data_IF_912832041107
#
_entry.id   IF_912832041107
#
_cell.length_a   1.000
_cell.length_b   1.000
_cell.length_c   1.000
_cell.angle_alpha   90.00
_cell.angle_beta   90.00
_cell.angle_gamma   90.00
#
_symmetry.space_group_name_H-M   'P 1'
#
loop_
_entity.id
_entity.type
_entity.pdbx_description
1 polymer ?
#
# COMPACT_ATOMS: atom_id res chain seq x y z
N UNK A 1 16.91 -23.39 8.63
CA UNK A 1 17.64 -22.15 8.05
C UNK A 1 18.55 -22.11 7.78
N UNK A 2 19.74 -21.96 6.64
CA UNK A 2 21.41 -21.75 6.74
C UNK A 2 21.30 -20.42 7.52
N UNK A 3 22.25 -20.45 8.27
CA UNK A 3 22.87 -19.03 8.85
C UNK A 3 23.02 -17.92 7.55
N UNK A 4 22.81 -18.37 6.59
CA UNK A 4 23.50 -17.39 5.77
C UNK A 4 21.98 -16.60 4.95
N UNK A 5 21.35 -17.27 5.35
CA UNK A 5 19.99 -16.28 4.65
C UNK A 5 19.61 -15.11 6.05
N UNK A 6 19.86 -15.65 7.26
CA UNK A 6 19.65 -15.08 8.13
C UNK A 6 20.74 -13.59 8.02
N UNK A 7 21.94 -13.99 7.51
CA UNK A 7 22.73 -12.23 7.18
C UNK A 7 22.24 -11.52 6.08
N UNK A 8 21.52 -12.00 5.58
CA UNK A 8 21.09 -10.93 4.63
C UNK A 8 20.19 -10.11 4.86
N UNK A 9 19.23 -10.21 6.67
CA UNK A 9 18.70 -10.00 7.32
C UNK A 9 18.94 -8.95 8.48
N UNK A 10 19.81 -7.94 8.06
CA UNK A 10 19.96 -7.39 9.48
C UNK A 10 19.16 -6.98 10.57
N UNK A 11 18.61 -7.30 11.50
CA UNK A 11 17.80 -6.87 12.37
C UNK A 11 17.55 -5.40 12.77
N UNK A 12 18.62 -4.64 12.80
CA UNK A 12 19.11 -3.91 12.89
C UNK A 12 18.36 -2.64 11.74
N UNK A 13 18.66 -3.38 10.30
CA UNK A 13 18.14 -2.79 9.26
C UNK A 13 16.53 -2.48 9.08
N UNK A 14 15.72 -4.14 10.39
CA UNK A 14 14.59 -3.82 10.16
C UNK A 14 13.64 -3.07 10.98
N UNK A 15 15.06 -1.67 11.61
CA UNK A 15 14.03 -0.78 12.50
C UNK A 15 13.39 0.09 11.87
N UNK A 16 12.22 0.66 11.65
CA UNK A 16 11.27 1.15 10.98
C UNK A 16 11.53 2.62 10.42
N UNK A 17 12.52 3.45 12.08
CA UNK A 17 12.66 4.65 11.41
C UNK A 17 13.81 4.59 10.95
N UNK A 18 14.85 4.10 10.74
CA UNK A 18 15.72 4.41 9.42
C UNK A 18 15.34 4.73 7.97
N UNK A 19 14.34 3.62 7.81
CA UNK A 19 13.35 2.87 6.00
C UNK A 19 12.57 4.12 6.45
N UNK A 20 11.88 4.37 7.72
CA UNK A 20 10.41 5.14 7.54
C UNK A 20 11.19 6.68 7.06
N UNK A 21 11.78 7.24 7.54
CA UNK A 21 13.16 8.56 7.04
C UNK A 21 13.42 8.89 5.89
N UNK A 22 13.96 7.34 4.82
CA UNK A 22 14.15 7.88 3.58
C UNK A 22 12.90 7.98 2.63
N UNK A 23 11.66 6.93 3.51
CA UNK A 23 10.16 7.00 2.73
C UNK A 23 9.94 8.91 2.81
N UNK A 24 10.14 8.88 4.02
CA UNK A 24 9.21 11.10 4.42
C UNK A 24 10.34 11.17 3.39
N UNK A 25 11.76 11.36 3.28
CA UNK A 25 12.36 12.27 2.25
C UNK A 25 12.15 12.20 0.77
N UNK A 26 11.94 10.68 0.35
CA UNK A 26 11.15 10.74 -1.20
C UNK A 26 9.73 10.81 -1.52
N UNK A 27 8.96 11.32 -0.37
CA UNK A 27 7.88 11.55 -0.21
C UNK A 27 7.44 12.94 -0.11
N UNK A 28 8.86 13.91 0.27
CA UNK A 28 8.73 14.95 0.98
C UNK A 28 8.71 15.68 -0.61
N UNK A 29 10.22 14.99 -1.35
CA UNK A 29 10.56 15.68 -2.48
C UNK A 29 9.59 15.34 -3.73
N UNK A 30 8.65 14.87 -3.33
CA UNK A 30 6.99 14.56 -4.63
C UNK A 30 6.67 15.32 -4.77
N UNK A 31 6.40 15.71 -3.42
CA UNK A 31 5.66 17.18 -3.22
C UNK A 31 6.24 18.30 -3.77
N UNK A 32 7.37 18.86 -3.41
CA UNK A 32 7.94 19.54 -3.70
C UNK A 32 8.41 19.50 -5.51
N UNK A 33 8.55 18.64 -5.99
CA UNK A 33 8.56 18.15 -7.50
C UNK A 33 6.66 18.90 -8.05
N UNK A 34 5.62 18.44 -7.06
CA UNK A 34 4.48 18.73 -7.52
C UNK A 34 3.98 20.24 -7.14
N UNK A 35 4.25 20.78 -6.67
CA UNK A 35 3.66 21.96 -5.87
C UNK A 35 4.66 23.13 -6.58
N UNK A 36 6.49 22.75 -7.35
CA UNK A 36 7.06 23.82 -8.49
C UNK A 36 6.18 23.34 -9.72
N UNK A 37 5.70 22.13 -10.03
CA UNK A 37 4.63 22.23 -11.35
C UNK A 37 3.63 22.92 -11.29
N UNK A 38 2.78 22.58 -9.76
CA UNK A 38 1.56 23.65 -9.83
C UNK A 38 1.48 25.14 -9.78
N UNK A 39 3.09 25.70 -9.75
CA UNK A 39 3.00 26.82 -10.26
C UNK A 39 4.28 27.28 -11.71
N UNK A 40 4.35 26.51 -12.41
CA UNK A 40 4.48 26.74 -13.24
C UNK A 40 3.80 26.85 -14.89
N UNK A 41 4.46 27.37 -15.44
CA UNK A 41 3.34 27.56 -17.03
C UNK A 41 2.99 26.47 -17.74
N UNK A 42 3.66 24.87 -17.32
CA UNK A 42 3.01 23.80 -17.24
C UNK A 42 1.79 23.24 -16.78
N UNK A 43 1.51 23.96 -15.65
CA UNK A 43 0.58 23.63 -14.72
C UNK A 43 -1.08 23.11 -16.14
N UNK A 44 -1.69 22.30 -15.76
CA UNK A 44 -3.27 21.69 -16.27
C UNK A 44 -3.91 21.11 -15.41
N UNK A 45 -5.26 21.64 -15.42
CA UNK A 45 -6.56 21.03 -14.79
C UNK A 45 -6.61 19.67 -15.31
N UNK A 46 -6.26 19.70 -17.02
CA UNK A 46 -6.95 18.14 -17.38
C UNK A 46 -5.74 17.52 -17.10
N UNK A 47 -4.50 17.85 -16.95
CA UNK A 47 -3.54 16.75 -16.75
C UNK A 47 -4.04 15.70 -15.04
N UNK A 48 -4.02 17.25 -14.03
CA UNK A 48 -3.86 17.22 -12.75
C UNK A 48 -5.55 16.05 -12.16
N UNK A 49 -6.81 16.41 -13.07
CA UNK A 49 -7.86 15.22 -12.96
C UNK A 49 -8.32 14.57 -13.77
N UNK A 50 -7.36 14.06 -14.68
CA UNK A 50 -7.65 12.92 -15.68
C UNK A 50 -6.20 11.92 -15.13
N UNK A 51 -5.12 12.62 -15.01
CA UNK A 51 -3.94 11.65 -15.28
C UNK A 51 -3.69 11.16 -13.89
N UNK A 52 -4.11 11.93 -12.89
CA UNK A 52 -3.99 11.55 -11.68
C UNK A 52 -4.71 10.28 -11.03
N UNK A 53 -5.85 9.46 -11.07
CA UNK A 53 -6.57 8.47 -10.93
C UNK A 53 -5.65 7.97 -11.87
N UNK A 54 -5.66 7.25 -13.01
CA UNK A 54 -4.81 6.54 -13.48
C UNK A 54 -3.85 6.18 -13.32
N UNK A 55 -2.88 7.66 -13.20
CA UNK A 55 -1.66 7.12 -12.57
C UNK A 55 -1.42 6.41 -11.44
N UNK A 56 -2.45 7.41 -9.99
CA UNK A 56 -2.48 6.14 -8.77
C UNK A 56 -2.76 4.69 -9.12
N UNK A 57 -3.80 4.43 -9.70
CA UNK A 57 -4.34 3.31 -10.11
C UNK A 57 -3.35 2.33 -10.61
N UNK A 58 -2.41 2.91 -11.84
CA UNK A 58 -1.80 1.61 -12.88
C UNK A 58 -0.79 1.88 -12.42
N UNK A 59 0.46 2.82 -11.51
CA UNK A 59 1.72 2.95 -11.15
C UNK A 59 1.78 2.43 -8.99
N UNK A 60 1.17 3.77 -9.00
CA UNK A 60 0.82 3.75 -6.81
C UNK A 60 0.38 2.22 -6.57
N UNK A 61 -1.02 2.25 -6.81
CA UNK A 61 -1.64 1.25 -6.13
C UNK A 61 -1.74 -0.29 -6.74
N UNK A 62 -1.14 -0.52 -8.22
CA UNK A 62 -1.03 -2.16 -8.99
C UNK A 62 0.75 -2.03 -7.78
N UNK A 63 1.38 -1.25 -7.94
CA UNK A 63 2.57 -1.91 -6.78
C UNK A 63 2.47 -2.19 -5.23
N UNK A 64 1.39 -1.30 -4.32
CA UNK A 64 1.78 -1.34 -3.36
C UNK A 64 0.54 -2.08 -2.85
N UNK A 65 -0.70 -2.09 -3.19
CA UNK A 65 -1.99 -2.62 -2.97
C UNK A 65 -2.48 -3.80 -3.77
N UNK A 66 -1.92 -4.29 -4.72
CA UNK A 66 -2.15 -5.92 -5.40
C UNK A 66 -0.98 -6.56 -5.49
N UNK A 67 0.21 -5.88 -5.48
CA UNK A 67 1.36 -6.73 -5.30
C UNK A 67 2.22 -6.97 -3.76
N UNK A 68 1.94 -5.81 -2.98
CA UNK A 68 3.08 -6.00 -1.97
C UNK A 68 1.73 -6.86 -1.12
N UNK A 69 0.21 -6.13 -1.05
CA UNK A 69 -0.71 -6.42 -0.35
C UNK A 69 -1.34 -7.69 0.08
N UNK A 70 -2.19 -7.91 -2.06
CA UNK A 70 -2.89 -8.86 -1.97
C UNK A 70 -2.14 -10.02 -2.35
N UNK A 71 -1.19 -9.51 -2.77
CA UNK A 71 -0.33 -11.25 -3.77
C UNK A 71 0.95 -11.36 -2.42
N UNK A 72 1.54 -10.66 -2.04
CA UNK A 72 2.90 -11.32 -1.25
C UNK A 72 2.30 -11.34 0.03
N UNK A 73 1.59 -10.32 0.81
CA UNK A 73 1.37 -10.62 2.30
C UNK A 73 0.28 -11.04 2.32
N UNK A 74 -0.86 -11.08 1.41
CA UNK A 74 -2.11 -12.01 1.64
C UNK A 74 -2.71 -13.25 1.11
N UNK A 75 -1.87 -13.57 0.18
CA UNK A 75 -1.51 -14.25 -1.09
C UNK A 75 -2.70 -14.90 -1.42
N UNK A 76 -3.47 -13.59 -1.97
CA UNK A 76 -4.86 -13.47 -2.35
C UNK A 76 -5.28 -14.23 -3.81
N UNK A 77 -4.35 -14.07 -4.43
CA UNK A 77 -4.05 -14.73 -5.90
C UNK A 77 -2.89 -15.08 -6.31
N UNK A 78 -2.67 -15.90 -7.28
CA UNK A 78 -1.51 -16.06 -7.84
C UNK A 78 -1.09 -15.94 -9.66
N UNK A 79 0.11 -15.57 -10.10
CA UNK A 79 -0.28 -14.91 -11.15
C UNK A 79 1.01 -15.37 -12.09
N UNK A 80 1.01 -14.85 -12.95
CA UNK A 80 2.82 -15.54 -14.26
C UNK A 80 3.91 -14.88 -13.77
N UNK A 81 5.01 -15.05 -13.45
CA UNK A 81 6.17 -14.32 -13.74
C UNK A 81 6.39 -13.31 -14.01
N UNK A 82 6.15 -12.85 -15.37
CA UNK A 82 6.38 -11.51 -15.61
C UNK A 82 5.75 -10.25 -14.83
N UNK A 83 4.42 -11.08 -14.33
CA UNK A 83 3.44 -9.94 -13.69
C UNK A 83 3.89 -9.62 -12.43
N UNK A 84 4.52 -10.48 -11.38
CA UNK A 84 5.54 -10.84 -10.23
C UNK A 84 5.99 -9.35 -10.64
N UNK A 85 7.50 -9.92 -11.60
CA UNK A 85 8.27 -8.75 -11.83
C UNK A 85 7.77 -7.37 -11.81
N UNK A 86 6.31 -7.08 -12.71
CA UNK A 86 6.11 -6.01 -13.29
C UNK A 86 5.73 -5.68 -11.45
N UNK A 87 4.25 -5.84 -11.00
CA UNK A 87 4.14 -5.40 -9.77
C UNK A 87 5.53 -5.29 -8.72
N UNK A 88 6.70 -5.79 -8.99
CA UNK A 88 7.90 -5.65 -7.92
C UNK A 88 8.26 -4.47 -8.47
N UNK A 89 8.55 -4.40 -9.56
CA UNK A 89 8.77 -2.97 -9.78
C UNK A 89 8.08 -1.61 -9.86
N UNK A 90 6.51 -1.79 -9.65
CA UNK A 90 5.96 -1.04 -9.43
C UNK A 90 5.82 -0.35 -8.11
N UNK A 91 6.09 -1.65 -7.23
CA UNK A 91 6.22 -1.63 -5.64
C UNK A 91 7.41 -0.59 -5.13
N UNK A 92 8.26 -0.93 -6.13
CA UNK A 92 9.92 0.06 -5.87
C UNK A 92 9.08 1.60 -6.56
N UNK A 93 8.14 1.83 -7.14
CA UNK A 93 8.32 3.11 -7.65
C UNK A 93 7.52 3.92 -6.70
N UNK A 94 6.36 2.93 -6.02
CA UNK A 94 5.38 3.61 -5.04
C UNK A 94 6.08 4.41 -3.79
N UNK A 95 7.43 4.09 -3.71
CA UNK A 95 8.16 5.12 -2.36
C UNK A 95 7.24 4.22 -1.17
N UNK A 96 6.90 2.98 -0.81
CA UNK A 96 6.58 2.42 0.08
C UNK A 96 7.51 1.49 1.01
N UNK A 97 8.80 1.51 0.55
CA UNK A 97 9.71 0.25 1.52
C UNK A 97 9.82 -0.95 0.61
N UNK A 98 10.82 -1.71 1.06
CA UNK A 98 11.14 -2.84 -0.01
C UNK A 98 9.52 -3.47 0.74
N UNK A 99 9.52 -4.80 -0.64
CA UNK A 99 8.11 -5.57 -0.36
C UNK A 99 8.47 -6.18 0.97
N UNK A 100 9.59 -6.75 1.12
CA UNK A 100 9.83 -7.93 2.50
C UNK A 100 9.09 -7.16 3.81
N UNK A 101 10.09 -5.42 3.86
CA UNK A 101 9.78 -4.68 5.12
C UNK A 101 8.40 -4.59 5.26
N UNK A 102 7.84 -3.95 4.28
CA UNK A 102 6.06 -4.00 4.33
C UNK A 102 5.25 -4.98 4.07
N UNK A 103 5.17 -5.87 3.91
CA UNK A 103 4.83 -7.02 4.42
C UNK A 103 4.91 -8.16 5.99
N UNK A 104 6.50 -7.57 6.19
CA UNK A 104 6.80 -7.91 7.43
C UNK A 104 6.07 -7.17 8.47
N UNK A 105 6.12 -5.80 8.34
CA UNK A 105 5.07 -4.63 9.31
C UNK A 105 3.49 -4.82 9.05
N UNK A 106 3.00 -5.61 8.05
CA UNK A 106 1.65 -5.38 7.77
C UNK A 106 1.29 -7.26 8.31
N UNK A 107 2.18 -7.86 7.91
CA UNK A 107 1.70 -9.03 8.37
C UNK A 107 1.69 -9.13 10.29
N UNK A 108 2.69 -8.06 11.02
CA UNK A 108 2.85 -7.76 12.06
C UNK A 108 1.32 -6.72 12.75
N UNK A 109 0.81 -6.10 11.77
CA UNK A 109 -0.29 -5.58 11.86
C UNK A 109 -1.46 -6.52 12.03
N UNK A 110 -1.82 -7.26 10.87
CA UNK A 110 -2.62 -8.10 11.28
C UNK A 110 -2.87 -9.19 12.64
N UNK A 111 -1.73 -9.25 12.90
CA UNK A 111 -1.29 -10.24 14.22
C UNK A 111 -2.16 -9.67 15.29
N UNK A 112 -2.16 -8.54 15.26
CA UNK A 112 -2.02 -7.50 16.28
C UNK A 112 -2.74 -6.56 16.42
N UNK A 113 -3.84 -6.25 15.52
CA UNK A 113 -4.25 -5.26 14.73
C UNK A 113 -5.18 -4.24 16.36
N UNK A 114 -4.60 -3.43 16.43
CA UNK A 114 -5.41 -2.62 17.75
C UNK A 114 -4.81 -2.60 18.80
N UNK A 115 -3.87 -3.63 19.07
CA UNK A 115 -3.22 -3.86 20.20
C UNK A 115 -1.92 -3.82 20.36
N UNK A 116 -1.34 -4.33 21.66
CA UNK A 116 0.10 -3.60 21.44
C UNK A 116 0.96 -4.45 20.98
N UNK A 117 2.33 -3.95 20.37
CA UNK A 117 2.77 -4.52 19.03
C UNK A 117 2.36 -4.57 17.73
N UNK A 118 0.73 -3.56 17.65
CA UNK A 118 1.08 -3.15 16.47
C UNK A 118 1.58 -2.51 16.04
N UNK A 119 2.28 -2.04 14.80
CA UNK A 119 2.77 -0.72 14.17
C UNK A 119 2.13 0.44 13.56
N UNK A 120 0.72 -0.17 13.39
CA UNK A 120 -0.09 1.04 13.14
C UNK A 120 -1.45 0.92 14.47
N UNK A 121 -1.06 1.15 15.64
CA UNK A 121 -2.21 1.11 17.00
C UNK A 121 -2.82 2.39 16.92
N UNK A 122 -3.89 2.89 16.26
CA UNK A 122 -4.76 3.71 16.65
C UNK A 122 -4.57 4.36 17.91
N UNK A 123 -4.28 3.54 19.16
CA UNK A 123 -4.66 3.79 20.54
C UNK A 123 -3.54 4.39 21.12
N UNK A 124 -2.05 4.26 20.57
CA UNK A 124 -0.85 4.24 20.97
C UNK A 124 -0.25 5.69 20.13
N UNK A 125 -0.76 5.47 18.55
CA UNK A 125 -0.08 6.54 17.62
C UNK A 125 -1.43 7.90 17.69
N UNK A 126 -0.68 8.97 17.55
CA UNK A 126 -1.41 10.55 16.57
C UNK A 126 -1.64 9.93 15.77
N UNK A 127 -2.51 11.17 14.62
CA UNK A 127 -2.92 10.56 13.41
C UNK A 127 -2.21 10.66 12.62
N UNK A 128 -1.46 12.31 12.52
CA UNK A 128 -0.48 12.73 12.38
C UNK A 128 1.09 11.24 11.62
N UNK A 129 0.56 10.62 13.37
CA UNK A 129 1.89 9.56 12.92
C UNK A 129 1.56 8.66 11.95
N UNK A 130 0.77 7.66 12.36
CA UNK A 130 0.26 6.93 11.29
C UNK A 130 -0.25 7.49 9.49
N UNK A 131 -0.63 9.06 9.57
CA UNK A 131 -0.38 9.25 8.22
C UNK A 131 0.60 9.25 7.70
N UNK A 132 1.81 9.82 8.41
CA UNK A 132 3.52 10.05 8.05
C UNK A 132 3.92 8.66 8.30
N UNK A 133 3.37 7.31 8.57
CA UNK A 133 4.07 6.14 8.66
C UNK A 133 5.52 5.84 9.51
N UNK A 134 5.00 7.08 10.87
CA UNK A 134 5.67 7.19 11.93
C UNK A 134 5.38 6.45 12.80
N UNK A 135 5.51 4.78 12.74
CA UNK A 135 5.63 3.56 13.58
C UNK A 135 6.15 3.84 14.72
N UNK A 136 6.69 4.29 15.26
CA UNK A 136 7.82 4.03 16.03
C UNK A 136 8.68 2.71 16.20
N UNK A 137 9.49 1.99 17.35
CA UNK A 137 10.35 1.06 17.28
C UNK A 137 9.65 -0.21 18.28
N UNK A 138 8.74 0.45 18.60
CA UNK A 138 7.70 -0.57 19.97
C UNK A 138 7.33 -2.01 19.48
N UNK A 139 7.83 -2.05 18.31
CA UNK A 139 7.12 -3.20 17.65
C UNK A 139 8.44 -4.10 16.63
N UNK A 140 8.24 -5.18 16.74
CA UNK A 140 9.12 -5.91 15.91
C UNK A 140 8.31 -7.43 15.02
N UNK A 141 9.05 -7.38 14.05
CA UNK A 141 9.09 -8.61 13.36
C UNK A 141 10.26 -9.36 13.45
N UNK A 142 9.95 -11.10 13.34
CA UNK A 142 10.79 -12.17 13.02
C UNK A 142 10.48 -12.65 11.77
N UNK A 143 11.97 -13.67 11.21
CA UNK A 143 11.88 -13.94 10.13
C UNK A 143 10.19 -15.62 9.83
N UNK A 144 9.53 -15.56 10.80
CA UNK A 144 8.48 -16.23 10.80
C UNK A 144 7.37 -15.31 9.77
N UNK A 145 7.38 -14.25 10.14
CA UNK A 145 6.53 -13.22 9.20
C UNK A 145 6.33 -12.98 7.62
N UNK A 146 8.30 -13.36 7.35
CA UNK A 146 8.72 -12.81 5.73
C UNK A 146 9.61 -14.18 5.25
N UNK A 147 9.55 -15.60 5.82
CA UNK A 147 10.31 -16.87 5.23
C UNK A 147 9.81 -16.87 3.79
N UNK A 148 8.68 -17.07 3.69
CA UNK A 148 8.18 -17.20 2.18
C UNK A 148 8.58 -16.45 1.43
N UNK A 149 8.98 -14.91 1.59
CA UNK A 149 9.78 -14.11 0.67
C UNK A 149 10.82 -14.31 0.77
N UNK A 150 11.82 -14.48 1.79
CA UNK A 150 13.38 -14.95 2.26
C UNK A 150 14.03 -16.17 0.60
N UNK A 151 12.97 -17.12 0.85
CA UNK A 151 13.07 -18.00 -0.24
C UNK A 151 13.07 -17.33 -1.65
N UNK A 152 12.56 -16.38 -2.15
CA UNK A 152 12.34 -16.16 -3.45
C UNK A 152 13.75 -15.09 -3.91
N UNK A 153 14.74 -14.93 -4.84
CA UNK A 153 16.18 -14.40 -5.16
C UNK A 153 15.39 -13.07 -5.63
N UNK A 154 14.17 -12.44 -6.59
CA UNK A 154 13.70 -11.42 -6.63
C UNK A 154 13.90 -10.35 -5.56
N UNK A 155 12.53 -11.27 -4.61
CA UNK A 155 12.48 -10.04 -3.67
C UNK A 155 14.02 -10.04 -2.84
N UNK A 156 14.67 -10.97 -2.61
CA UNK A 156 15.89 -10.55 -1.86
C UNK A 156 16.80 -9.45 -2.90
N UNK A 157 16.65 -9.21 -4.31
CA UNK A 157 17.63 -8.40 -4.89
C UNK A 157 16.75 -7.07 -4.81
N UNK A 158 15.33 -7.06 -5.08
CA UNK A 158 14.79 -5.75 -4.51
C UNK A 158 15.15 -5.55 -2.95
N UNK A 159 14.78 -6.16 -2.49
CA UNK A 159 15.17 -5.80 -0.97
C UNK A 159 16.39 -5.29 -0.81
N UNK A 160 17.42 -5.87 -0.89
CA UNK A 160 18.96 -4.94 -0.87
C UNK A 160 19.26 -3.74 -1.59
N UNK A 161 18.78 -4.07 -2.82
CA UNK A 161 18.89 -2.42 -3.73
C UNK A 161 17.68 -1.85 -3.61
N UNK A 162 16.74 -1.53 -2.67
CA UNK A 162 15.88 -0.96 -3.12
C UNK A 162 15.79 0.80 -3.58
N UNK A 163 16.61 1.52 -2.81
CA UNK A 163 16.66 2.76 -2.84
C UNK A 163 17.63 2.91 -3.66
N UNK A 164 18.51 2.14 -4.09
CA UNK A 164 19.61 2.35 -5.88
C UNK A 164 18.90 2.21 -6.27
N UNK A 165 17.79 1.45 -6.78
CA UNK A 165 16.69 1.26 -7.64
C UNK A 165 15.71 2.69 -7.32
N UNK A 166 15.21 3.03 -6.50
CA UNK A 166 14.29 4.21 -7.03
C UNK A 166 15.04 5.21 -6.52
N UNK A 167 15.85 5.78 -6.41
CA UNK A 167 16.74 6.64 -6.83
C UNK A 167 17.18 6.83 -8.33
N UNK A 168 17.88 5.65 -8.91
CA UNK A 168 18.22 5.28 -10.06
C UNK A 168 16.77 5.54 -10.81
N UNK A 169 15.79 5.22 -10.81
CA UNK A 169 14.53 5.37 -11.31
C UNK A 169 13.96 7.25 -11.34
N UNK A 170 14.09 7.97 -9.93
CA UNK A 170 13.89 9.37 -10.10
C UNK A 170 14.89 9.77 -10.88
N UNK A 171 16.24 9.80 -11.24
CA UNK A 171 17.33 10.55 -11.42
C UNK A 171 16.76 10.04 -13.18
N UNK A 172 16.81 8.80 -13.51
CA UNK A 172 15.99 8.90 -14.91
C UNK A 172 15.09 9.68 -15.54
N UNK A 173 14.02 9.70 -14.62
CA UNK A 173 13.18 10.56 -15.02
C UNK A 173 13.00 12.11 -15.31
N UNK A 174 13.54 11.92 -13.72
CA UNK A 174 14.39 13.90 -13.95
C UNK A 174 15.18 13.98 -15.01
N UNK A 175 16.03 13.21 -15.08
CA UNK A 175 17.09 13.65 -16.67
C UNK A 175 16.45 13.73 -17.87
N UNK A 176 15.34 12.99 -18.17
CA UNK A 176 14.17 13.08 -19.10
C UNK A 176 13.35 14.39 -18.97
N UNK A 177 12.86 14.46 -17.71
CA UNK A 177 11.95 15.83 -17.35
C UNK A 177 12.74 16.92 -17.98
N UNK A 178 14.75 17.26 -17.78
CA UNK A 178 15.25 18.47 -17.75
C UNK A 178 15.47 18.78 -19.45
N UNK A 179 15.67 17.09 -19.81
CA UNK A 179 15.79 16.80 -21.92
C UNK A 179 14.86 17.34 -22.33
N UNK A 180 13.47 17.31 -22.36
CA UNK A 180 12.47 17.46 -23.01
C UNK A 180 11.65 18.95 -21.93
N UNK A 181 12.46 19.88 -21.09
CA UNK A 181 12.34 20.77 -20.39
C UNK A 181 10.76 20.42 -20.13
N UNK A 182 10.37 19.48 -19.20
CA UNK A 182 8.73 19.56 -19.25
C UNK A 182 8.58 18.81 -17.87
N UNK A 183 7.62 19.23 -16.71
CA UNK A 183 7.56 18.31 -15.79
C UNK A 183 6.83 17.21 -15.83
N UNK A 184 6.10 16.86 -16.96
CA UNK A 184 5.41 15.50 -16.81
C UNK A 184 6.20 14.47 -16.82
N UNK A 185 6.89 14.17 -17.25
CA UNK A 185 8.18 12.60 -17.54
C UNK A 185 7.52 11.98 -15.62
N UNK A 186 8.61 13.11 -15.29
CA UNK A 186 9.00 13.03 -13.45
C UNK A 186 8.00 13.04 -12.46
N UNK A 187 6.73 13.86 -12.97
CA UNK A 187 5.38 14.11 -12.40
C UNK A 187 4.38 12.65 -12.76
N UNK A 188 4.40 12.63 -13.81
CA UNK A 188 3.33 10.91 -14.51
C UNK A 188 3.95 9.69 -14.00
N UNK A 189 5.56 9.85 -13.72
CA UNK A 189 6.48 8.43 -13.69
C UNK A 189 6.33 8.77 -11.60
N UNK A 190 6.32 9.60 -11.34
CA UNK A 190 6.81 9.03 -9.98
C UNK A 190 6.56 10.22 -8.71
N UNK A 191 6.23 11.10 -9.11
CA UNK A 191 5.74 12.39 -7.93
C UNK A 191 3.74 12.10 -7.81
N UNK A 192 3.06 12.11 -8.58
CA UNK A 192 1.66 11.94 -8.54
C UNK A 192 1.75 10.41 -8.20
N UNK A 193 2.00 9.05 -8.77
CA UNK A 193 1.88 8.42 -8.25
C UNK A 193 2.49 8.17 -6.38
N UNK A 194 3.44 8.44 -6.52
CA UNK A 194 4.03 8.57 -4.54
C UNK A 194 2.72 9.28 -4.07
N UNK A 195 2.63 10.37 -4.46
CA UNK A 195 1.94 11.33 -3.59
C UNK A 195 0.65 10.97 -3.66
N UNK A 196 -0.48 10.15 -4.45
CA UNK A 196 -1.38 9.83 -4.10
C UNK A 196 -1.43 8.53 -3.45
N UNK A 197 -0.51 7.56 -3.94
CA UNK A 197 -0.54 6.38 -3.23
C UNK A 197 -0.28 6.48 -1.67
N UNK A 198 0.60 7.40 -0.90
CA UNK A 198 1.09 7.90 0.23
C UNK A 198 -0.09 8.04 1.35
N UNK A 199 -0.50 9.77 0.62
CA UNK A 199 -1.36 9.92 1.19
C UNK A 199 -3.18 9.06 1.29
N UNK A 200 -3.19 8.27 0.37
CA UNK A 200 -4.55 7.56 0.46
C UNK A 200 -3.97 6.36 1.00
N UNK A 201 -2.98 5.32 1.65
CA UNK A 201 -2.54 5.07 2.63
C UNK A 201 -2.65 5.48 3.64
N UNK A 202 -1.68 6.64 3.70
CA UNK A 202 -1.94 7.47 5.10
C UNK A 202 -3.07 7.59 5.90
N UNK A 203 -4.05 7.91 4.82
CA UNK A 203 -5.48 8.48 5.00
C UNK A 203 -5.71 7.22 5.52
N UNK A 204 -6.23 5.73 5.07
CA UNK A 204 -6.56 4.86 5.42
C UNK A 204 -6.16 4.37 6.91
N UNK A 205 -4.79 4.18 7.23
CA UNK A 205 -3.81 3.32 8.73
C UNK A 205 -4.56 5.01 9.77
N UNK A 206 -4.46 6.37 9.29
CA UNK A 206 -4.79 7.29 10.07
C UNK A 206 -6.71 6.77 10.37
N UNK A 207 -7.53 6.52 9.67
CA UNK A 207 -9.28 6.66 10.00
C UNK A 207 -9.63 5.70 10.19
N UNK A 208 -9.51 4.52 8.98
CA UNK A 208 -10.28 3.02 9.10
C UNK A 208 -10.01 2.36 10.16
N UNK A 209 -9.44 2.54 10.98
CA UNK A 209 -8.98 1.52 12.69
C UNK A 209 -9.70 2.28 14.26
N UNK A 210 -10.62 3.07 13.87
CA UNK A 210 -11.03 3.68 14.51
C UNK A 210 -12.58 4.04 15.43
N UNK A 211 -12.89 2.38 15.43
CA UNK A 211 -14.71 2.29 15.65
C UNK A 211 -15.09 2.38 16.73
N UNK A 212 -14.02 2.14 18.11
CA UNK A 212 -14.71 2.61 19.07
C UNK A 212 -14.07 3.68 19.74
N UNK A 213 -13.41 4.75 18.95
CA UNK A 213 -13.25 6.16 19.23
C UNK A 213 -14.39 7.04 19.23
N UNK A 214 -14.99 7.95 19.60
CA UNK A 214 -16.16 8.47 19.44
C UNK A 214 -15.75 9.97 18.58
N UNK A 215 -14.64 10.20 18.28
CA UNK A 215 -13.93 10.90 17.85
C UNK A 215 -13.80 10.99 16.15
N UNK A 216 -14.30 11.41 15.29
CA UNK A 216 -14.37 11.33 14.02
C UNK A 216 -14.19 9.92 13.49
N UNK A 217 -14.69 9.66 12.42
CA UNK A 217 -14.77 8.48 11.39
C UNK A 217 -15.34 8.77 10.03
N UNK A 218 -14.99 8.09 9.25
CA UNK A 218 -15.00 8.27 7.73
C UNK A 218 -16.46 8.28 7.51
N UNK A 219 -16.82 9.37 6.55
CA UNK A 219 -18.15 9.55 6.07
C UNK A 219 -18.85 7.83 5.73
N UNK A 220 -20.21 7.49 5.90
CA UNK A 220 -20.55 6.58 6.01
C UNK A 220 -20.13 5.28 6.13
N UNK A 221 -19.14 5.77 7.38
CA UNK A 221 -18.52 3.71 7.64
C UNK A 221 -19.82 3.53 8.82
N UNK A 222 -18.72 1.64 8.56
CA UNK A 222 -19.93 0.94 9.06
C UNK A 222 -19.52 -0.59 8.99
N UNK A 223 -19.35 -1.42 9.56
CA UNK A 223 -18.92 -2.29 9.85
C UNK A 223 -19.98 -3.81 9.55
N UNK A 224 -18.96 -4.76 9.06
CA UNK A 224 -19.91 -5.88 8.30
C UNK A 224 -19.48 -7.14 9.08
N UNK A 225 -18.39 -7.16 9.84
CA UNK A 225 -17.80 -8.14 10.71
C UNK A 225 -17.27 -7.75 12.24
N UNK A 226 -17.85 -8.17 13.17
CA UNK A 226 -17.18 -8.07 14.75
C UNK A 226 -16.09 -8.39 14.73
N UNK A 227 -14.87 -8.31 14.27
CA UNK A 227 -13.75 -8.59 14.11
C UNK A 227 -13.19 -7.99 15.32
N UNK A 228 -11.97 -8.33 16.27
CA UNK A 228 -11.50 -8.06 17.34
C UNK A 228 -11.34 -6.44 17.19
N UNK A 229 -10.54 -5.82 16.02
CA UNK A 229 -10.35 -4.55 15.68
C UNK A 229 -11.49 -3.86 15.86
N UNK A 230 -10.56 -2.60 15.52
CA UNK A 230 -11.38 -1.21 15.47
C UNK A 230 -11.27 -0.88 13.95
N UNK A 231 -11.35 -1.99 13.01
CA UNK A 231 -11.06 -1.83 11.17
C UNK A 231 -12.94 -1.40 11.11
N UNK A 232 -12.69 -0.14 10.03
CA UNK A 232 -14.46 0.22 8.88
C UNK A 232 -14.44 0.11 8.07
N UNK A 233 -15.52 -0.02 7.63
CA UNK A 233 -16.17 -0.23 6.19
C UNK A 233 -16.63 1.40 5.74
N UNK A 234 -16.52 1.97 4.39
CA UNK A 234 -17.08 3.04 3.88
C UNK A 234 -17.25 3.18 2.44
N UNK A 235 -18.78 2.91 2.17
CA UNK A 235 -18.96 2.83 1.34
C UNK A 235 -19.03 3.72 -0.29
N UNK A 236 -19.26 4.52 0.53
CA UNK A 236 -18.58 6.25 0.11
C UNK A 236 -17.46 6.33 -0.93
N UNK A 237 -16.07 6.13 0.67
CA UNK A 237 -14.89 6.32 0.03
C UNK A 237 -14.52 5.07 -0.32
N UNK A 238 -15.47 4.28 -0.49
CA UNK A 238 -14.96 2.78 -1.27
C UNK A 238 -14.82 3.42 -3.18
N UNK A 239 -15.44 4.48 -3.31
CA UNK A 239 -15.51 4.78 -4.68
C UNK A 239 -14.78 5.32 -5.52
N UNK A 240 -13.86 6.06 -4.47
CA UNK A 240 -12.69 6.75 -4.83
C UNK A 240 -11.61 5.93 -4.67
N UNK A 241 -11.51 4.53 -3.43
CA UNK A 241 -10.56 4.00 -2.77
C UNK A 241 -10.59 2.65 -3.92
N UNK A 242 -11.17 2.29 -4.54
CA UNK A 242 -10.96 0.78 -5.61
C UNK A 242 -11.51 -0.33 -4.86
N UNK A 243 -11.71 -0.67 -3.58
CA UNK A 243 -12.18 -1.26 -2.91
C UNK A 243 -11.24 -0.95 -1.57
N UNK A 244 -10.17 -0.28 -1.34
CA UNK A 244 -9.38 -0.81 -0.50
C UNK A 244 -9.97 0.43 1.10
N UNK A 245 -11.15 0.77 0.58
CA UNK A 245 -11.55 1.38 1.59
C UNK A 245 -13.04 0.37 2.60
N UNK A 246 -13.29 -0.67 1.91
CA UNK A 246 -13.80 -1.73 1.92
C UNK A 246 -12.95 -2.50 3.40
N UNK A 247 -12.20 -2.13 4.57
CA UNK A 247 -11.05 -2.53 5.71
C UNK A 247 -12.03 -3.00 6.53
N UNK A 248 -12.61 -2.91 6.85
CA UNK A 248 -13.25 -4.33 7.82
C UNK A 248 -13.42 -5.15 7.14
N UNK A 249 -14.01 -5.58 5.70
CA UNK A 249 -13.92 -6.48 5.19
C UNK A 249 -13.04 -7.73 4.89
N UNK A 250 -11.93 -6.46 4.63
CA UNK A 250 -10.46 -6.79 4.94
C UNK A 250 -9.95 -7.55 5.85
N UNK A 251 -10.29 -6.74 7.04
CA UNK A 251 -9.50 -7.52 8.38
C UNK A 251 -10.36 -8.95 8.42
N UNK A 252 -11.15 -8.96 8.33
CA UNK A 252 -12.49 -10.83 8.67
C UNK A 252 -11.65 -11.67 7.58
N UNK A 253 -11.62 -10.85 5.97
CA UNK A 253 -11.42 -11.83 5.45
C UNK A 253 -9.61 -11.69 4.36
N UNK A 254 -8.72 -11.50 4.80
CA UNK A 254 -7.73 -11.01 4.85
C UNK A 254 -7.28 -11.88 3.18
N UNK A 255 -7.27 -13.03 3.28
CA UNK A 255 -6.97 -13.72 1.92
C UNK A 255 -7.70 -14.25 0.55
N UNK A 256 -9.02 -12.90 0.96
CA UNK A 256 -10.40 -13.31 -0.18
C UNK A 256 -9.68 -11.99 -1.47
N UNK A 257 -9.70 -12.32 -2.61
CA UNK A 257 -8.87 -11.47 -3.45
C UNK A 257 -9.79 -10.32 -4.05
N UNK A 258 -11.30 -10.24 -3.13
CA UNK A 258 -11.69 -8.92 -3.26
C UNK A 258 -12.38 -9.04 -1.60
N UNK A 259 -12.87 -7.62 -1.22
CA UNK A 259 -13.23 -7.15 -0.14
C UNK A 259 -14.83 -7.00 -0.18
N UNK A 260 -15.34 -7.34 -1.15
CA UNK A 260 -16.69 -7.61 -1.36
C UNK A 260 -17.25 -8.64 -1.72
N UNK A 261 -17.18 -9.13 -0.15
CA UNK A 261 -16.92 -10.71 -0.11
C UNK A 261 -18.72 -10.99 -0.03
N UNK A 262 -19.46 -10.21 0.26
CA UNK A 262 -21.19 -10.35 0.06
C UNK A 262 -21.97 -10.37 -0.90
N UNK A 263 -21.20 -9.60 -2.38
CA UNK A 263 -20.96 -9.51 -3.58
C UNK A 263 -22.41 -8.20 -3.67
N UNK A 264 -22.24 -7.64 -2.69
CA UNK A 264 -23.32 -5.84 -2.88
C UNK A 264 -23.10 -5.23 -3.75
N UNK A 265 -23.31 -4.68 -4.37
CA UNK A 265 -23.43 -3.64 -5.58
C UNK A 265 -23.09 -2.49 -4.90
N UNK A 266 -23.49 -2.09 -3.86
CA UNK A 266 -22.93 -0.84 -3.28
C UNK A 266 -20.94 -0.78 -2.57
N UNK A 267 -21.00 -2.31 -2.20
CA UNK A 267 -19.60 -2.28 -1.78
C UNK A 267 -18.35 -3.10 -3.15
N UNK A 268 -18.31 -2.20 -4.20
CA UNK A 268 -17.57 -2.50 -5.41
C UNK A 268 -16.21 -2.07 -5.26
N UNK A 269 -15.00 -3.15 -5.19
CA UNK A 269 -13.84 -4.03 -5.81
C UNK A 269 -13.32 -3.80 -6.93
N UNK A 270 -13.11 -2.74 -7.33
CA UNK A 270 -12.40 -2.68 -8.60
C UNK A 270 -11.32 -3.51 -8.53
N UNK A 271 -10.41 -3.37 -7.59
CA UNK A 271 -9.03 -3.85 -7.77
C UNK A 271 -8.98 -4.93 -7.75
N UNK A 272 -9.94 -5.97 -6.79
CA UNK A 272 -10.39 -6.85 -6.93
C UNK A 272 -10.48 -7.81 -8.11
N UNK A 273 -11.47 -6.94 -9.04
CA UNK A 273 -12.26 -7.66 -10.01
C UNK A 273 -11.31 -7.13 -11.35
N UNK A 274 -10.23 -6.19 -11.16
CA UNK A 274 -8.97 -6.22 -11.92
C UNK A 274 -8.24 -7.25 -11.97
N UNK A 275 -7.43 -7.46 -10.96
CA UNK A 275 -7.23 -8.82 -10.78
C UNK A 275 -7.54 -9.94 -11.28
N UNK A 276 -8.95 -10.20 -10.59
CA UNK A 276 -9.49 -11.46 -11.62
C UNK A 276 -9.64 -11.78 -12.46
N UNK A 277 -9.72 -10.79 -13.51
CA UNK A 277 -9.78 -10.27 -14.55
C UNK A 277 -8.64 -10.48 -16.08
N UNK A 278 -7.51 -10.07 -15.14
CA UNK A 278 -6.29 -9.28 -16.15
C UNK A 278 -4.83 -10.09 -15.40
N UNK A 279 -4.78 -10.16 -14.48
CA UNK A 279 -3.51 -10.75 -13.68
C UNK A 279 -3.82 -12.06 -13.27
N UNK A 280 -4.77 -12.50 -12.44
CA UNK A 280 -4.96 -13.76 -11.50
C UNK A 280 -4.96 -14.98 -12.47
N UNK A 281 -3.96 -16.26 -12.27
CA UNK A 281 -4.26 -17.54 -12.90
C UNK A 281 -4.72 -18.31 -11.51
N UNK A 282 -5.07 -17.77 -10.43
CA UNK A 282 -5.86 -18.50 -9.37
C UNK A 282 -6.26 -17.24 -8.48
N UNK A 283 -7.25 -17.42 -7.78
CA UNK A 283 -7.84 -16.49 -6.99
C UNK A 283 -8.64 -17.43 -5.53
N UNK A 284 -8.03 -16.91 -4.32
CA UNK A 284 -8.91 -17.11 -3.25
C UNK A 284 -9.76 -16.52 -3.53
N UNK A 285 -11.05 -16.96 -3.32
CA UNK A 285 -12.50 -16.49 -3.26
C UNK A 285 -13.41 -16.48 -2.28
N UNK A 286 -13.46 -15.87 -1.61
CA UNK A 286 -14.41 -15.56 -0.55
C UNK A 286 -15.86 -15.08 -1.06
N UNK A 287 -17.03 -15.97 -0.71
CA UNK A 287 -17.99 -15.65 -0.74
C UNK A 287 -18.45 -16.20 0.28
N UNK A 288 -19.58 -14.98 0.49
CA UNK A 288 -20.62 -15.26 1.35
C UNK A 288 -22.01 -15.01 1.52
N UNK A 289 -22.99 -15.63 2.10
CA UNK A 289 -24.44 -15.21 1.94
C UNK A 289 -24.93 -13.80 2.59
N UNK A 290 -25.35 -13.08 2.05
CA UNK A 290 -25.91 -11.65 2.83
C UNK A 290 -26.44 -11.58 3.83
N UNK A 291 -27.09 -11.34 5.09
CA UNK A 291 -27.32 -11.42 6.20
C UNK A 291 -28.39 -10.35 5.70
N UNK A 292 -28.39 -9.58 4.78
CA UNK A 292 -29.58 -8.25 4.76
C UNK A 292 -30.05 -9.15 3.43
N UNK A 293 -30.08 -9.81 2.76
CA UNK A 293 -30.80 -10.60 2.18
C UNK A 293 -31.32 -11.89 2.58
N UNK A 294 -31.70 -12.07 3.47
CA UNK A 294 -32.27 -13.45 4.44
C UNK A 294 -33.04 -12.43 5.33
#
# INVERSE_FOLDING_TARGET
>A
MSKSLLHTIDPDRWRPTATGNKIKVGMFLAHVVFFAWCFSDEFSWTFLLIATPFLWFFVGKMGMEVGYHRLWCHRSFTTYKWVEWLLMILGVVSNAGSCITWVAMHRVHHQNADRPGDPQNPHTHKRWQLWLTDFGDDWSSGPRHIKDLLHDPMQRFFHRNYFKLEIAYVLFWGALSLYFQSWYPILAAWGIPVISNFNLAGFLNAHFHRAKKKNWKPIGSYRNFDTQDDSLNSAILNIFMCGGALHNNHHAHDKSYTYNVYRRWYEPDLTGWFVKNFMATSVVDVHLPDPKKA
#
